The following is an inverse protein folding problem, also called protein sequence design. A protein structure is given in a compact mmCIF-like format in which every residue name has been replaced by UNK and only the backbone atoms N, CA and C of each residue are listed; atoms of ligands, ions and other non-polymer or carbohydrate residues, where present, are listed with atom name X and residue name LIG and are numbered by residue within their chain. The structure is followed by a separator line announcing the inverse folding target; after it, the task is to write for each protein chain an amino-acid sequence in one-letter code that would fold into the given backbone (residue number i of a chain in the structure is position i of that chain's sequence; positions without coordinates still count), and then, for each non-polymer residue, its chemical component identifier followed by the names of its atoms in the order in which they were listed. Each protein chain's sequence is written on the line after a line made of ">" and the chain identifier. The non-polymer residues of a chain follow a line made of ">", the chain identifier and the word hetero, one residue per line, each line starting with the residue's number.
data_IF_605092464531
#
_entry.id   IF_605092464531
#
_cell.length_a   1.000
_cell.length_b   1.000
_cell.length_c   1.000
_cell.angle_alpha   90.00
_cell.angle_beta   90.00
_cell.angle_gamma   90.00
#
_symmetry.space_group_name_H-M   'P 1'
#
loop_
_entity.id
_entity.type
_entity.pdbx_description
1 polymer ?
#
# COMPACT_ATOMS: atom_id res chain seq x y z
N UNK A 1 35.80 47.03 -5.76
CA UNK A 1 34.77 46.16 -4.88
C UNK A 1 33.66 45.98 -5.30
N UNK A 2 32.90 46.87 -5.91
CA UNK A 2 30.96 46.49 -5.97
C UNK A 2 31.46 45.46 -7.25
N UNK A 3 31.97 45.33 -7.85
CA UNK A 3 31.68 44.38 -8.95
C UNK A 3 31.70 42.41 -8.06
N UNK A 4 32.86 42.76 -6.83
CA UNK A 4 33.09 41.37 -6.34
C UNK A 4 32.37 41.35 -5.26
N UNK A 5 31.69 42.17 -4.96
CA UNK A 5 30.34 42.41 -4.16
C UNK A 5 29.11 41.93 -4.55
N UNK A 6 28.40 42.15 -5.93
CA UNK A 6 27.79 41.57 -6.87
C UNK A 6 27.84 40.09 -6.74
N UNK A 7 29.11 39.84 -7.20
CA UNK A 7 29.58 38.51 -7.78
C UNK A 7 29.43 37.22 -6.31
N UNK A 8 29.61 37.86 -4.70
CA UNK A 8 29.26 37.61 -3.55
C UNK A 8 27.80 37.44 -3.36
N UNK A 9 27.08 38.12 -3.70
CA UNK A 9 25.64 37.99 -3.73
C UNK A 9 24.85 37.23 -4.48
N UNK A 10 25.15 37.28 -5.96
CA UNK A 10 24.91 35.89 -6.88
C UNK A 10 25.20 34.51 -5.99
N UNK A 11 26.54 34.52 -5.65
CA UNK A 11 26.78 32.78 -5.00
C UNK A 11 25.71 32.84 -3.54
N UNK A 12 25.75 33.69 -2.81
CA UNK A 12 25.24 33.76 -1.64
C UNK A 12 23.33 32.88 -2.53
N UNK A 13 23.03 34.03 -3.12
CA UNK A 13 22.02 33.45 -3.55
C UNK A 13 21.74 32.14 -4.22
N UNK A 14 22.69 31.39 -5.19
CA UNK A 14 23.09 30.69 -5.59
C UNK A 14 22.88 29.19 -4.69
N UNK A 15 23.65 29.60 -3.45
CA UNK A 15 23.29 28.71 -2.25
C UNK A 15 21.96 28.85 -1.79
N UNK A 16 21.37 29.73 -1.49
CA UNK A 16 19.75 29.59 -1.19
C UNK A 16 18.91 28.81 -2.17
N UNK A 17 19.07 29.10 -3.54
CA UNK A 17 18.65 28.21 -4.58
C UNK A 17 18.72 26.76 -4.20
N UNK A 18 19.87 26.37 -3.97
CA UNK A 18 20.35 24.64 -4.13
C UNK A 18 19.80 24.52 -2.40
N UNK A 19 19.90 24.96 -1.67
CA UNK A 19 19.13 24.92 -0.37
C UNK A 19 17.60 24.19 -0.10
N UNK A 20 16.96 25.65 -0.84
CA UNK A 20 15.72 25.92 -1.13
C UNK A 20 15.53 24.63 -2.11
N UNK A 21 16.15 24.05 -3.16
CA UNK A 21 15.83 22.80 -3.93
C UNK A 21 15.72 21.57 -3.42
N UNK A 22 16.65 21.24 -2.43
CA UNK A 22 17.28 20.25 -1.92
C UNK A 22 15.52 20.21 -1.12
N UNK A 23 15.31 20.77 -0.37
CA UNK A 23 14.25 20.78 0.96
C UNK A 23 12.91 20.48 0.15
N UNK A 24 12.76 21.72 -0.40
CA UNK A 24 11.66 21.57 -1.67
C UNK A 24 11.32 19.95 -2.29
N UNK A 25 12.29 19.28 -2.68
CA UNK A 25 12.05 18.70 -3.30
C UNK A 25 11.86 17.28 -2.80
N UNK A 26 12.57 17.39 -1.66
CA UNK A 26 12.27 15.87 -0.83
C UNK A 26 11.37 15.74 0.62
N UNK A 27 10.61 16.93 0.66
CA UNK A 27 9.50 17.13 1.23
C UNK A 27 7.87 16.79 0.33
N UNK A 28 8.24 16.86 -0.48
CA UNK A 28 7.24 16.55 -1.58
C UNK A 28 6.95 14.88 -1.72
N UNK A 29 6.03 13.94 -1.38
CA UNK A 29 5.66 12.94 -1.45
C UNK A 29 5.62 12.04 -3.07
N UNK A 30 6.05 11.25 -3.41
CA UNK A 30 5.63 10.95 -5.11
C UNK A 30 4.75 10.36 -5.52
N UNK A 31 3.41 10.41 -4.43
CA UNK A 31 2.04 10.52 -5.12
C UNK A 31 1.84 11.74 -4.77
N UNK A 32 2.35 12.78 -4.14
CA UNK A 32 1.95 13.90 -4.48
C UNK A 32 2.37 14.43 -5.56
N UNK A 33 3.14 14.30 -6.50
CA UNK A 33 4.50 14.83 -7.66
C UNK A 33 3.05 13.77 -8.52
N UNK A 34 3.14 12.73 -8.60
CA UNK A 34 1.76 11.84 -9.32
C UNK A 34 0.80 12.53 -9.50
N UNK A 35 0.03 13.06 -8.60
CA UNK A 35 -1.53 13.71 -8.60
C UNK A 35 -0.81 15.33 -9.63
N UNK A 36 0.10 16.03 -9.06
CA UNK A 36 0.16 16.93 -9.57
C UNK A 36 0.53 16.91 -11.38
N UNK A 37 0.90 15.90 -11.92
CA UNK A 37 1.30 15.47 -13.15
C UNK A 37 0.41 15.14 -13.71
N UNK A 38 -0.66 14.30 -13.50
CA UNK A 38 -2.10 13.76 -13.83
C UNK A 38 -3.20 14.72 -13.95
N UNK A 39 -2.69 16.36 -13.10
CA UNK A 39 -3.46 17.01 -13.30
C UNK A 39 -2.82 18.24 -13.93
N UNK A 40 -1.54 18.28 -14.87
CA UNK A 40 -0.93 19.14 -15.47
C UNK A 40 -0.53 20.28 -15.22
N UNK A 41 -0.33 20.15 -13.68
CA UNK A 41 0.28 21.64 -13.31
C UNK A 41 1.67 21.74 -13.91
N UNK A 42 2.23 22.90 -14.22
CA UNK A 42 3.37 23.71 -14.71
C UNK A 42 4.68 23.07 -13.72
N UNK A 43 5.78 22.85 -14.53
CA UNK A 43 6.71 22.10 -13.38
C UNK A 43 6.87 20.92 -13.04
N UNK A 44 5.58 20.45 -12.87
CA UNK A 44 5.44 18.68 -12.13
C UNK A 44 6.18 17.58 -12.54
N UNK A 45 6.62 18.11 -14.15
CA UNK A 45 7.10 16.67 -14.83
C UNK A 45 8.59 17.41 -14.65
N UNK A 46 9.22 18.18 -14.74
CA UNK A 46 10.50 18.22 -14.44
C UNK A 46 10.42 17.77 -12.44
N UNK A 47 9.93 18.25 -11.27
CA UNK A 47 10.05 17.90 -10.38
C UNK A 47 9.98 15.89 -10.68
N UNK A 48 9.06 15.46 -10.96
CA UNK A 48 9.03 13.97 -11.35
C UNK A 48 10.06 13.14 -12.21
N UNK A 49 10.94 13.91 -13.26
CA UNK A 49 12.18 13.62 -13.76
C UNK A 49 13.40 13.89 -13.12
N UNK A 50 13.62 14.19 -11.82
CA UNK A 50 14.37 14.90 -11.10
C UNK A 50 14.32 13.71 -9.42
N UNK A 51 12.74 13.11 -9.29
CA UNK A 51 12.59 12.09 -8.67
C UNK A 51 13.01 10.95 -8.79
N UNK A 52 12.61 10.61 -10.23
CA UNK A 52 13.13 9.19 -10.97
C UNK A 52 14.90 8.67 -10.50
N UNK A 53 15.61 9.50 -10.53
CA UNK A 53 17.23 9.52 -10.03
C UNK A 53 17.26 10.12 -9.08
N UNK A 54 16.63 10.28 -7.59
CA UNK A 54 17.03 10.57 -6.66
C UNK A 54 18.59 11.22 -6.18
N UNK A 55 19.54 9.48 -6.21
CA UNK A 55 20.68 9.91 -6.50
C UNK A 55 21.30 11.28 -6.85
N UNK A 56 21.74 10.81 -8.41
CA UNK A 56 21.39 11.85 -9.18
C UNK A 56 21.47 13.39 -8.74
N UNK A 57 20.13 13.43 -8.19
CA UNK A 57 19.56 14.84 -8.06
C UNK A 57 20.26 15.55 -6.19
N UNK A 58 20.26 14.41 -5.80
CA UNK A 58 20.97 15.06 -4.15
C UNK A 58 22.38 15.35 -4.85
N UNK A 59 23.20 14.81 -5.17
CA UNK A 59 24.15 14.65 -6.08
C UNK A 59 24.46 15.78 -6.61
N UNK A 60 23.84 16.61 -7.62
CA UNK A 60 24.03 17.26 -8.46
C UNK A 60 23.62 18.95 -7.26
N UNK A 61 22.79 18.69 -6.51
CA UNK A 61 22.64 19.64 -5.31
C UNK A 61 23.47 20.15 -4.51
N UNK A 62 24.16 18.73 -3.85
CA UNK A 62 25.34 19.02 -2.87
C UNK A 62 26.72 19.66 -3.37
N UNK A 63 26.91 18.89 -4.71
CA UNK A 63 28.29 19.57 -5.32
C UNK A 63 27.78 20.98 -5.89
N UNK A 64 26.84 20.93 -5.98
CA UNK A 64 26.80 22.65 -6.91
C UNK A 64 26.40 23.97 -5.39
N UNK A 65 25.57 23.31 -4.49
CA UNK A 65 25.89 23.97 -2.81
C UNK A 65 27.11 23.99 -2.61
N UNK A 66 27.76 23.21 -2.43
CA UNK A 66 29.28 23.33 -1.69
C UNK A 66 30.50 23.90 -2.69
N UNK A 67 30.30 23.63 -4.25
CA UNK A 67 31.46 24.39 -5.34
C UNK A 67 30.80 26.23 -4.98
N UNK A 68 29.78 26.13 -4.48
CA UNK A 68 28.98 27.92 -4.67
C UNK A 68 29.35 28.51 -3.06
N UNK A 69 29.27 27.33 -1.96
CA UNK A 69 29.46 28.14 -0.59
C UNK A 69 31.36 27.98 -0.70
N UNK A 70 32.29 27.47 -1.32
CA UNK A 70 33.71 27.18 -1.07
C UNK A 70 33.95 28.96 -1.72
N UNK A 71 33.52 28.96 -2.95
CA UNK A 71 33.50 30.28 -4.30
C UNK A 71 33.34 31.34 -3.19
N UNK A 72 32.00 31.24 -2.73
CA UNK A 72 31.66 32.37 -1.85
C UNK A 72 32.95 32.68 -0.84
N UNK A 73 33.17 31.50 0.02
CA UNK A 73 34.02 31.94 1.27
C UNK A 73 35.61 31.89 0.50
N UNK A 74 35.95 31.65 -0.29
CA UNK A 74 37.59 32.05 -0.85
C UNK A 74 37.41 33.87 -1.59
N UNK A 75 36.32 34.33 -1.77
CA UNK A 75 36.17 35.41 -2.74
C UNK A 75 36.14 35.99 -1.42
N UNK A 76 35.27 36.14 -0.26
CA UNK A 76 35.32 36.98 0.33
C UNK A 76 36.62 37.03 1.44
N UNK A 77 37.46 35.93 1.57
CA UNK A 77 38.37 35.88 2.90
C UNK A 77 39.30 36.77 1.68
N UNK A 78 39.59 36.84 0.46
CA UNK A 78 40.93 37.43 -0.57
C UNK A 78 40.54 38.66 -0.46
N UNK A 79 39.55 39.20 -0.29
CA UNK A 79 38.71 40.35 0.11
C UNK A 79 39.04 41.30 1.13
N UNK A 80 38.42 40.19 2.01
CA UNK A 80 38.54 40.94 3.40
C UNK A 80 40.43 40.79 3.51
N UNK A 81 40.96 40.19 2.94
CA UNK A 81 42.20 40.27 2.94
C UNK A 81 43.33 41.18 2.69
N UNK A 82 42.08 41.95 1.65
CA UNK A 82 43.07 43.19 0.42
C UNK A 82 42.89 44.08 1.22
N UNK A 83 41.54 44.42 2.22
CA UNK A 83 41.73 45.90 2.96
C UNK A 83 41.85 45.69 4.60
N UNK A 84 42.28 44.33 5.60
CA UNK A 84 41.60 43.94 6.62
C UNK A 84 43.48 43.60 6.85
N UNK A 85 44.20 43.19 6.09
CA UNK A 85 45.28 42.02 6.10
C UNK A 85 44.96 40.63 6.68
N UNK A 86 45.81 40.07 7.40
CA UNK A 86 45.55 38.81 8.15
C UNK A 86 44.42 38.91 9.11
N UNK A 87 43.99 40.19 9.70
CA UNK A 87 42.93 39.73 10.68
C UNK A 87 41.84 39.73 9.75
N UNK A 88 41.61 40.12 8.51
CA UNK A 88 40.42 40.04 7.83
C UNK A 88 40.22 38.56 7.76
N UNK A 89 41.06 37.55 7.49
CA UNK A 89 40.50 35.77 7.39
C UNK A 89 39.55 35.41 8.76
N UNK A 90 39.96 35.91 10.11
CA UNK A 90 39.39 35.70 10.99
C UNK A 90 37.71 36.66 11.18
N UNK A 91 37.34 38.20 10.15
CA UNK A 91 36.78 38.54 10.02
C UNK A 91 35.69 37.82 8.63
N UNK A 92 35.92 37.92 8.36
CA UNK A 92 35.55 36.93 6.36
C UNK A 92 35.00 35.58 7.12
N UNK A 93 35.56 34.94 7.38
CA UNK A 93 35.13 33.54 7.95
C UNK A 93 33.71 33.85 8.85
N UNK A 94 33.66 34.35 9.97
CA UNK A 94 32.74 34.79 10.72
C UNK A 94 31.55 35.01 10.16
N UNK A 95 31.66 36.62 9.10
CA UNK A 95 30.53 36.87 8.59
C UNK A 95 30.20 36.30 7.55
N UNK A 96 30.70 35.50 6.38
CA UNK A 96 30.71 34.54 5.58
C UNK A 96 29.70 33.36 6.16
N UNK A 97 30.52 32.79 7.02
CA UNK A 97 29.34 31.47 8.10
C UNK A 97 28.12 32.31 8.58
N UNK A 98 28.15 33.57 8.92
CA UNK A 98 26.57 33.86 9.71
C UNK A 98 25.61 34.17 7.47
N UNK A 99 26.29 34.69 6.97
CA UNK A 99 25.53 34.59 5.97
C UNK A 99 25.04 33.49 5.38
N UNK A 100 25.99 32.68 4.78
CA UNK A 100 25.62 31.53 4.27
C UNK A 100 24.63 30.83 4.54
N UNK A 101 25.00 30.37 6.62
CA UNK A 101 24.17 29.76 7.22
C UNK A 101 22.28 30.40 7.18
N UNK A 102 22.69 31.58 7.22
CA UNK A 102 21.18 32.39 7.48
C UNK A 102 20.62 32.73 6.48
N UNK A 103 20.81 33.19 5.11
CA UNK A 103 20.49 34.13 4.18
C UNK A 103 21.08 32.17 3.12
N UNK A 104 21.89 31.98 2.85
CA UNK A 104 21.90 30.57 1.74
C UNK A 104 21.32 29.27 2.07
N UNK A 105 21.28 28.92 3.76
CA UNK A 105 20.78 27.93 3.79
C UNK A 105 19.33 28.04 5.09
N UNK A 106 19.03 28.66 6.07
CA UNK A 106 18.54 28.26 7.18
C UNK A 106 16.81 29.33 6.60
N UNK A 107 16.90 30.14 6.16
CA UNK A 107 15.74 31.23 5.73
C UNK A 107 15.48 30.48 4.29
N UNK A 108 16.06 30.00 3.18
CA UNK A 108 15.78 29.05 2.42
C UNK A 108 15.13 27.88 2.39
N UNK A 109 15.81 26.71 3.45
CA UNK A 109 14.96 26.12 3.69
C UNK A 109 13.90 25.69 4.34
N UNK A 110 13.62 26.62 5.28
CA UNK A 110 12.60 26.92 5.86
C UNK A 110 11.37 27.41 5.50
N UNK A 111 11.73 28.04 4.29
CA UNK A 111 10.34 28.78 3.21
C UNK A 111 10.44 27.63 2.44
N UNK A 112 11.36 26.72 1.81
CA UNK A 112 11.18 25.73 1.09
C UNK A 112 9.88 24.30 1.97
N UNK A 113 10.04 24.38 3.22
CA UNK A 113 9.14 23.64 4.04
C UNK A 113 7.63 24.18 3.80
N UNK A 114 7.33 25.01 4.24
CA UNK A 114 6.21 25.94 3.87
C UNK A 114 5.48 26.27 3.04
N UNK A 115 5.96 26.22 1.75
CA UNK A 115 6.12 26.38 0.26
C UNK A 115 6.42 25.33 -0.50
N UNK A 116 6.14 24.13 -0.46
CA UNK A 116 7.32 22.74 -1.02
C UNK A 116 6.97 22.57 -2.29
N UNK A 117 5.77 22.79 -2.71
CA UNK A 117 5.38 22.43 -4.29
C UNK A 117 5.41 23.75 -4.88
N UNK A 118 5.36 25.25 -4.21
CA UNK A 118 5.33 26.05 -5.15
C UNK A 118 6.98 26.53 -5.66
N UNK A 119 8.30 26.13 -4.27
CA UNK A 119 9.29 26.28 -4.90
C UNK A 119 9.76 25.50 -5.52
N UNK A 120 9.37 23.92 -5.27
CA UNK A 120 9.69 22.38 -6.16
C UNK A 120 9.71 23.04 -7.38
N UNK A 121 8.45 23.37 -7.79
CA UNK A 121 8.16 24.15 -9.16
C UNK A 121 9.14 24.95 -10.16
N UNK A 122 9.56 25.58 -8.81
CA UNK A 122 10.06 27.08 -9.53
C UNK A 122 11.34 26.61 -9.61
N UNK A 123 11.55 26.04 -8.89
CA UNK A 123 13.55 25.16 -9.29
C UNK A 123 13.83 24.20 -9.80
N UNK A 124 12.98 23.00 -10.23
CA UNK A 124 13.45 22.20 -10.34
C UNK A 124 13.66 22.28 -12.38
N UNK A 125 13.11 22.97 -12.77
CA UNK A 125 13.58 23.25 -14.34
C UNK A 125 15.03 23.47 -14.05
N UNK A 126 15.34 24.61 -13.53
CA UNK A 126 16.79 24.94 -13.61
C UNK A 126 17.80 24.08 -13.11
N UNK A 127 17.45 23.45 -11.80
CA UNK A 127 18.20 22.27 -11.16
C UNK A 127 18.48 21.14 -12.54
N UNK A 128 17.28 20.90 -13.50
CA UNK A 128 18.09 20.34 -14.46
C UNK A 128 18.88 20.69 -15.52
N UNK A 129 18.76 22.08 -16.09
CA UNK A 129 19.94 22.50 -16.82
C UNK A 129 21.15 22.25 -15.88
N UNK A 130 21.17 22.73 -14.82
CA UNK A 130 22.20 22.79 -13.74
C UNK A 130 22.70 21.16 -13.31
N UNK A 131 22.19 20.30 -13.69
CA UNK A 131 22.23 18.97 -13.30
C UNK A 131 23.23 18.15 -14.71
N UNK A 132 22.30 19.05 -15.98
CA UNK A 132 23.21 18.62 -17.09
C UNK A 132 24.66 19.46 -17.40
N UNK A 133 24.68 20.56 -17.08
CA UNK A 133 26.29 21.31 -16.94
C UNK A 133 27.32 20.17 -16.01
N UNK A 134 26.60 20.21 -14.72
CA UNK A 134 27.77 19.63 -13.55
C UNK A 134 27.65 18.08 -14.11
N UNK A 135 26.99 17.58 -15.17
CA UNK A 135 26.86 15.84 -15.16
C UNK A 135 28.43 15.05 -15.02
N UNK A 136 29.52 15.42 -15.30
CA UNK A 136 30.24 15.28 -15.63
C UNK A 136 31.25 14.89 -13.93
N UNK A 137 30.79 15.91 -13.02
CA UNK A 137 31.59 15.86 -11.87
C UNK A 137 30.70 14.67 -11.35
N UNK A 138 28.99 15.23 -11.53
CA UNK A 138 27.91 13.98 -10.80
C UNK A 138 27.81 12.05 -11.25
N UNK A 139 28.76 12.30 -12.24
CA UNK A 139 29.13 10.94 -13.13
C UNK A 139 30.21 10.13 -12.39
N UNK A 140 31.58 10.93 -12.17
CA UNK A 140 32.39 10.74 -11.20
C UNK A 140 32.28 10.41 -9.83
N UNK A 141 31.52 11.07 -9.22
CA UNK A 141 30.83 11.31 -7.53
C UNK A 141 30.23 9.78 -7.58
N UNK A 142 29.25 9.89 -8.62
CA UNK A 142 28.64 8.15 -8.69
C UNK A 142 29.33 7.04 -9.02
N UNK A 143 30.55 6.88 -9.84
CA UNK A 143 31.93 5.93 -9.80
C UNK A 143 32.35 5.58 -8.25
N UNK A 144 32.11 6.56 -7.92
CA UNK A 144 32.68 6.61 -6.47
C UNK A 144 32.07 6.20 -5.74
N UNK A 145 31.02 6.38 -5.37
CA UNK A 145 29.83 6.11 -4.85
C UNK A 145 29.38 4.83 -4.85
N UNK A 146 29.64 4.06 -6.15
CA UNK A 146 29.26 2.27 -6.41
C UNK A 146 30.10 1.87 -5.80
N UNK A 147 31.38 1.88 -5.42
CA UNK A 147 32.40 1.15 -4.44
C UNK A 147 32.27 0.99 -3.34
N UNK A 148 31.17 2.12 -2.84
CA UNK A 148 30.73 1.51 -1.28
C UNK A 148 29.19 1.12 -1.09
N UNK A 149 28.40 1.09 -2.24
CA UNK A 149 27.24 0.98 -1.91
C UNK A 149 26.61 0.26 -2.98
N UNK A 150 26.42 -1.09 -2.93
CA UNK A 150 26.14 -2.10 -4.48
C UNK A 150 24.47 -1.67 -3.99
N UNK A 151 23.76 -1.05 -5.20
CA UNK A 151 22.41 -1.06 -5.11
C UNK A 151 21.07 -1.99 -5.88
N UNK A 152 20.90 -2.52 -5.21
CA UNK A 152 19.85 -3.25 -5.39
C UNK A 152 18.54 -2.66 -6.61
N UNK A 153 18.56 -3.05 -7.67
CA UNK A 153 17.66 -2.19 -8.49
C UNK A 153 16.19 -3.11 -8.40
N UNK A 154 16.03 -4.24 -7.55
CA UNK A 154 14.44 -5.14 -7.76
C UNK A 154 14.00 -5.01 -6.20
N UNK A 155 14.37 -3.70 -5.43
CA UNK A 155 13.39 -3.67 -3.97
C UNK A 155 12.26 -2.77 -4.42
N UNK A 156 11.25 -3.22 -4.37
CA UNK A 156 10.10 -3.32 -4.54
C UNK A 156 9.91 -1.26 -3.83
N UNK A 157 9.31 -0.48 -4.65
CA UNK A 157 9.59 0.66 -4.04
C UNK A 157 8.40 1.49 -3.23
N UNK A 158 7.14 0.54 -2.94
CA UNK A 158 6.46 0.24 -1.65
C UNK A 158 6.26 -1.45 -1.43
N UNK A 159 6.06 -1.42 -0.22
CA UNK A 159 6.08 -2.90 0.73
C UNK A 159 4.41 -2.79 0.90
N UNK A 160 4.01 -4.21 1.50
CA UNK A 160 3.16 -4.28 1.49
C UNK A 160 2.73 -3.51 3.25
N UNK A 161 3.92 -3.56 3.94
CA UNK A 161 4.03 -2.77 5.59
C UNK A 161 3.66 -1.32 5.35
N UNK A 162 4.39 -0.50 4.58
CA UNK A 162 4.35 0.54 3.71
C UNK A 162 2.46 0.86 3.58
N UNK A 163 1.94 -0.12 2.91
CA UNK A 163 0.54 0.28 2.49
C UNK A 163 -0.22 0.37 4.10
N UNK A 164 0.11 -0.66 5.12
CA UNK A 164 -0.40 -1.19 6.58
C UNK A 164 -0.52 0.29 6.97
N UNK A 165 0.70 0.42 7.19
CA UNK A 165 1.29 1.83 8.21
C UNK A 165 0.39 3.13 7.27
N UNK A 166 0.48 3.15 6.11
CA UNK A 166 -0.56 4.34 5.79
C UNK A 166 -2.08 4.13 5.64
N UNK A 167 -2.49 3.06 5.92
CA UNK A 167 -3.86 2.68 6.37
C UNK A 167 -4.20 3.18 7.77
N UNK A 168 -3.17 2.67 8.44
CA UNK A 168 -3.60 2.90 9.89
C UNK A 168 -3.38 4.25 10.17
N UNK A 169 -2.34 5.31 9.71
CA UNK A 169 -2.20 6.92 10.10
C UNK A 169 -3.60 7.55 9.28
N UNK A 170 -4.05 6.65 7.80
CA UNK A 170 -5.53 7.43 7.23
C UNK A 170 -6.96 7.37 8.29
N UNK A 171 -6.68 6.13 8.98
CA UNK A 171 -7.79 5.71 9.87
C UNK A 171 -7.67 6.78 10.96
N UNK A 172 -6.26 7.25 11.74
CA UNK A 172 -5.66 8.16 13.09
C UNK A 172 -6.60 9.29 12.37
N UNK A 173 -6.12 9.75 11.49
CA UNK A 173 -6.70 11.05 10.87
C UNK A 173 -8.14 11.05 10.16
N UNK A 174 -8.60 10.50 10.46
CA UNK A 174 -9.92 10.46 9.85
C UNK A 174 -10.26 10.39 8.43
N UNK A 175 -9.21 10.31 7.61
CA UNK A 175 -9.40 9.99 6.06
C UNK A 175 -10.18 8.98 5.66
N UNK A 176 -10.29 7.90 6.65
CA UNK A 176 -11.16 6.66 6.47
C UNK A 176 -11.86 6.34 7.70
N UNK A 177 -12.95 5.65 7.59
CA UNK A 177 -13.83 5.13 8.65
C UNK A 177 -12.61 3.83 9.19
N UNK A 178 -13.11 3.75 10.80
CA UNK A 178 -12.61 2.39 10.80
C UNK A 178 -13.02 1.08 10.57
N UNK A 179 -14.61 1.54 9.98
CA UNK A 179 -14.84 0.08 9.71
C UNK A 179 -14.06 -0.14 7.77
N UNK A 180 -13.67 0.70 7.06
CA UNK A 180 -13.02 1.27 5.99
C UNK A 180 -11.63 0.40 6.24
N UNK A 181 -11.12 0.82 7.36
CA UNK A 181 -9.94 0.24 7.61
C UNK A 181 -9.95 -0.93 7.72
N UNK A 182 -10.73 -1.45 8.57
CA UNK A 182 -10.98 -3.08 8.71
C UNK A 182 -11.20 -3.85 7.55
N UNK A 183 -11.90 -3.40 6.95
CA UNK A 183 -12.25 -4.14 5.47
C UNK A 183 -10.77 -4.61 4.63
N UNK A 184 -10.10 -3.42 4.64
CA UNK A 184 -9.02 -3.05 3.64
C UNK A 184 -8.18 -4.09 4.37
N UNK A 185 -7.88 -3.54 5.44
CA UNK A 185 -7.18 -4.41 5.98
C UNK A 185 -6.91 -6.65 5.89
N UNK A 186 -8.69 -6.60 6.30
CA UNK A 186 -9.18 -8.09 6.09
C UNK A 186 -8.89 -8.38 4.86
N UNK A 187 -8.62 -7.72 3.86
CA UNK A 187 -8.96 -8.20 2.47
C UNK A 187 -7.23 -8.09 2.54
N UNK A 188 -6.51 -7.59 2.81
CA UNK A 188 -4.78 -7.78 2.54
C UNK A 188 -4.86 -8.97 3.77
N UNK A 189 -4.99 -9.69 4.00
CA UNK A 189 -4.92 -10.75 4.97
C UNK A 189 -5.53 -12.05 4.36
N UNK A 190 -6.51 -11.99 3.84
CA UNK A 190 -7.46 -12.77 3.09
C UNK A 190 -6.49 -13.67 1.93
N UNK A 191 -5.63 -12.80 1.39
CA UNK A 191 -4.44 -13.83 0.67
C UNK A 191 -3.80 -14.98 1.35
N UNK A 192 -3.78 -14.83 2.32
CA UNK A 192 -3.03 -15.67 3.54
C UNK A 192 -3.64 -16.47 4.56
N UNK A 193 -4.90 -16.10 4.32
CA UNK A 193 -5.90 -16.98 5.50
C UNK A 193 -6.42 -18.07 4.85
N UNK A 194 -5.81 -19.19 6.06
CA UNK A 194 -6.30 -20.47 5.19
C UNK A 194 -8.14 -21.04 5.68
N UNK A 195 -8.77 -21.97 4.97
CA UNK A 195 -9.58 -22.21 5.25
C UNK A 195 -10.24 -22.41 6.25
N UNK A 196 -9.34 -22.93 7.34
CA UNK A 196 -9.60 -23.92 8.24
C UNK A 196 -10.00 -22.31 9.36
N UNK A 197 -9.59 -21.30 9.08
CA UNK A 197 -10.03 -20.04 9.89
C UNK A 197 -11.51 -19.47 9.99
N UNK A 198 -12.53 -19.47 8.56
CA UNK A 198 -13.17 -19.39 8.27
C UNK A 198 -14.20 -20.41 7.39
N UNK A 199 -14.01 -21.76 8.06
CA UNK A 199 -14.88 -22.89 7.72
C UNK A 199 -15.94 -22.83 9.30
N UNK A 200 -17.00 -23.38 8.96
CA UNK A 200 -18.21 -23.98 10.06
C UNK A 200 -17.79 -25.57 10.05
N UNK A 201 -17.22 -25.61 11.67
CA UNK A 201 -16.96 -27.01 11.67
C UNK A 201 -18.05 -27.86 12.23
N UNK A 202 -17.66 -29.29 11.62
CA UNK A 202 -19.01 -29.87 11.36
C UNK A 202 -19.96 -30.02 12.99
N UNK A 203 -19.40 -29.98 13.93
CA UNK A 203 -20.49 -30.26 15.24
C UNK A 203 -21.29 -28.84 15.57
N UNK A 204 -21.02 -27.67 14.71
CA UNK A 204 -21.83 -26.78 14.35
C UNK A 204 -22.87 -26.86 13.31
N UNK A 205 -22.43 -27.75 12.82
CA UNK A 205 -23.79 -27.55 11.66
C UNK A 205 -25.20 -28.71 11.43
N UNK A 206 -25.85 -27.63 11.17
CA UNK A 206 -27.06 -28.25 10.67
C UNK A 206 -27.14 -28.71 9.54
N UNK A 207 -27.49 -29.82 9.33
CA UNK A 207 -27.59 -31.02 8.28
C UNK A 207 -28.93 -31.43 8.36
N UNK A 208 -29.05 -32.32 6.94
CA UNK A 208 -30.21 -33.06 6.82
C UNK A 208 -29.26 -34.91 6.49
N UNK A 209 -30.21 -35.78 6.93
CA UNK A 209 -29.80 -36.95 7.04
C UNK A 209 -29.85 -37.47 5.57
N UNK A 210 -28.93 -38.41 4.96
CA UNK A 210 -29.66 -39.01 3.16
C UNK A 210 -30.81 -39.65 3.35
N UNK A 211 -31.59 -40.43 4.01
CA UNK A 211 -32.25 -41.75 4.48
C UNK A 211 -33.55 -40.41 4.62
N UNK A 212 -33.36 -38.77 5.04
CA UNK A 212 -34.74 -38.37 5.63
C UNK A 212 -35.33 -37.85 4.09
N UNK A 213 -36.66 -38.30 4.55
CA UNK A 213 -37.46 -37.43 3.51
C UNK A 213 -37.46 -36.09 2.86
N UNK A 214 -37.68 -36.07 1.72
CA UNK A 214 -37.92 -34.87 1.06
C UNK A 214 -38.97 -33.58 1.56
N UNK A 215 -40.10 -34.37 2.19
CA UNK A 215 -40.84 -33.97 3.21
C UNK A 215 -40.09 -33.93 4.52
N UNK A 216 -39.30 -34.03 5.36
CA UNK A 216 -38.87 -34.01 6.92
C UNK A 216 -37.05 -33.35 6.21
N UNK A 217 -37.18 -33.24 5.27
CA UNK A 217 -35.81 -32.19 4.70
C UNK A 217 -35.99 -30.86 4.48
N UNK A 218 -37.34 -30.62 4.05
CA UNK A 218 -38.24 -29.10 3.84
C UNK A 218 -38.67 -28.81 5.25
N UNK A 219 -39.41 -29.57 6.77
CA UNK A 219 -39.72 -29.26 7.55
C UNK A 219 -38.26 -28.22 8.45
N UNK A 220 -37.32 -28.91 8.08
CA UNK A 220 -36.44 -28.69 8.91
C UNK A 220 -35.53 -27.52 8.35
N UNK A 221 -35.63 -27.52 6.91
CA UNK A 221 -34.88 -26.25 6.16
C UNK A 221 -35.92 -24.83 6.78
N UNK A 222 -37.40 -25.33 6.69
CA UNK A 222 -37.87 -23.88 6.66
C UNK A 222 -38.26 -23.74 8.85
N UNK A 223 -37.93 -24.77 9.67
CA UNK A 223 -37.42 -24.25 11.19
C UNK A 223 -36.41 -24.03 11.24
N UNK A 224 -35.24 -23.92 10.37
CA UNK A 224 -33.47 -23.16 10.71
C UNK A 224 -33.43 -22.07 9.55
N UNK A 225 -34.02 -21.58 8.50
CA UNK A 225 -34.15 -20.66 7.67
C UNK A 225 -32.85 -20.66 6.86
N UNK A 226 -31.98 -21.73 6.55
CA UNK A 226 -30.99 -21.38 5.90
C UNK A 226 -31.44 -21.83 4.65
N UNK A 227 -30.79 -21.23 3.50
CA UNK A 227 -30.64 -21.43 2.13
C UNK A 227 -30.45 -22.89 1.27
N UNK A 228 -29.53 -23.42 2.22
CA UNK A 228 -28.64 -25.17 2.03
C UNK A 228 -28.38 -25.52 3.14
N UNK A 229 -28.13 -26.95 2.61
CA UNK A 229 -28.10 -27.94 3.70
C UNK A 229 -27.41 -28.59 3.42
N UNK A 230 -25.98 -29.09 3.94
CA UNK A 230 -25.06 -30.42 3.82
C UNK A 230 -25.95 -31.52 3.96
N UNK A 231 -25.93 -32.82 3.10
CA UNK A 231 -26.78 -34.18 3.03
C UNK A 231 -25.46 -34.73 3.78
N UNK A 232 -25.75 -35.37 4.99
CA UNK A 232 -24.91 -36.33 5.94
C UNK A 232 -25.63 -38.20 5.51
N UNK A 233 -24.19 -38.75 5.47
CA UNK A 233 -24.44 -39.95 5.24
C UNK A 233 -24.02 -40.36 6.45
N UNK A 234 -24.86 -40.88 7.83
CA UNK A 234 -24.58 -41.52 9.21
C UNK A 234 -23.52 -42.24 9.55
N UNK A 235 -23.94 -43.50 8.46
CA UNK A 235 -22.70 -44.20 8.53
C UNK A 235 -21.55 -44.23 8.54
N UNK A 236 -21.21 -42.90 7.61
CA UNK A 236 -19.53 -42.38 7.32
C UNK A 236 -18.93 -41.10 8.13
N UNK A 237 -19.99 -40.44 8.37
CA UNK A 237 -19.99 -38.71 8.90
C UNK A 237 -19.66 -38.06 7.81
N UNK A 238 -19.72 -38.73 6.61
CA UNK A 238 -19.45 -37.84 5.13
C UNK A 238 -20.49 -37.19 4.72
N UNK A 239 -20.34 -35.48 4.42
CA UNK A 239 -21.41 -35.04 3.38
C UNK A 239 -21.41 -35.69 2.22
N UNK A 240 -22.69 -36.15 1.39
CA UNK A 240 -22.85 -36.32 0.66
C UNK A 240 -23.09 -35.37 -0.91
N UNK A 241 -23.74 -34.38 -0.58
CA UNK A 241 -24.02 -33.53 -1.27
C UNK A 241 -24.75 -32.59 -0.59
N UNK A 242 -24.91 -30.74 -1.43
CA UNK A 242 -25.91 -29.53 -0.79
C UNK A 242 -26.73 -29.56 -1.59
N UNK A 243 -27.90 -29.54 -0.71
CA UNK A 243 -29.36 -29.73 -0.83
C UNK A 243 -29.67 -28.04 -1.01
N UNK A 244 -30.20 -27.58 -2.00
CA UNK A 244 -31.08 -25.89 -1.64
C UNK A 244 -32.46 -26.26 -1.59
N UNK A 245 -33.11 -25.20 -0.25
CA UNK A 245 -34.11 -25.11 -0.07
C UNK A 245 -35.47 -24.86 -1.26
N UNK A 246 -35.02 -24.35 -2.28
CA UNK A 246 -35.72 -24.00 -3.88
C UNK A 246 -35.96 -25.58 -4.41
N UNK A 247 -34.89 -26.56 -4.15
CA UNK A 247 -35.05 -28.02 -4.58
C UNK A 247 -35.72 -28.68 -4.17
N UNK A 248 -35.67 -28.57 -2.60
CA UNK A 248 -36.81 -29.55 -1.73
C UNK A 248 -38.54 -28.97 -2.28
N UNK A 249 -38.33 -27.71 -2.43
CA UNK A 249 -39.84 -27.42 -3.38
C UNK A 249 -40.35 -27.53 -4.17
N UNK A 250 -39.48 -27.43 -5.16
CA UNK A 250 -39.83 -28.57 -6.63
C UNK A 250 -40.32 -29.50 -6.17
N UNK A 251 -38.94 -30.67 -5.49
CA UNK A 251 -39.36 -32.10 -5.36
C UNK A 251 -40.90 -32.17 -4.59
N UNK A 252 -41.24 -31.67 -3.90
CA UNK A 252 -42.43 -31.43 -3.24
C UNK A 252 -43.52 -31.68 -3.87
N UNK A 253 -43.54 -30.22 -4.57
CA UNK A 253 -44.38 -30.38 -5.75
C UNK A 253 -44.76 -31.22 -6.84
N UNK A 254 -43.65 -31.84 -6.91
CA UNK A 254 -43.54 -33.03 -8.23
C UNK A 254 -44.08 -34.21 -7.48
N UNK A 255 -45.09 -33.89 -6.22
CA UNK A 255 -44.95 -35.22 -5.58
C UNK A 255 -43.82 -36.75 -5.20
N UNK A 256 -42.77 -36.16 -4.61
CA UNK A 256 -41.92 -36.86 -4.30
C UNK A 256 -41.28 -36.68 -2.65
N UNK A 257 -42.43 -36.28 -2.07
CA UNK A 257 -42.18 -35.30 -0.92
C UNK A 257 -41.88 -37.14 0.07
N UNK A 258 -42.35 -37.89 0.15
CA UNK A 258 -41.76 -39.42 0.79
C UNK A 258 -40.78 -39.99 0.00
N UNK A 259 -40.16 -39.85 -0.33
CA UNK A 259 -38.27 -40.10 -0.74
C UNK A 259 -38.00 -40.11 -0.78
N UNK A 260 -36.85 -40.60 0.06
CA UNK A 260 -35.28 -40.21 0.54
C UNK A 260 -34.61 -38.98 -0.18
N UNK A 261 -34.47 -37.88 0.80
CA UNK A 261 -33.67 -37.17 -0.30
C UNK A 261 -32.21 -37.64 -0.68
N UNK A 262 -31.40 -38.38 -0.37
CA UNK A 262 -30.22 -39.50 -0.90
C UNK A 262 -30.44 -39.82 -2.33
N UNK A 263 -31.79 -39.62 -2.68
CA UNK A 263 -31.91 -40.20 -4.29
C UNK A 263 -31.97 -38.81 -5.32
N UNK A 264 -31.84 -37.85 -4.78
CA UNK A 264 -31.81 -36.57 -5.78
C UNK A 264 -30.22 -36.20 -5.21
N UNK A 265 -29.55 -36.44 -4.33
CA UNK A 265 -28.43 -36.05 -4.75
C UNK A 265 -27.47 -36.19 -5.94
N UNK A 266 -26.53 -35.31 -6.22
CA UNK A 266 -25.48 -35.06 -7.59
C UNK A 266 -24.45 -36.58 -7.42
N UNK A 267 -24.32 -37.39 -8.34
CA UNK A 267 -23.36 -38.98 -8.16
C UNK A 267 -21.91 -37.99 -7.87
N UNK A 268 -21.48 -37.23 -8.00
CA UNK A 268 -20.06 -36.29 -8.66
C UNK A 268 -20.21 -35.85 -7.09
N UNK A 269 -20.59 -35.54 -6.01
CA UNK A 269 -20.55 -35.28 -4.89
C UNK A 269 -20.25 -33.75 -4.80
N UNK A 270 -19.97 -33.26 -3.45
CA UNK A 270 -19.38 -31.88 -3.42
C UNK A 270 -18.79 -31.46 -3.26
N UNK A 271 -17.79 -30.29 -3.48
CA UNK A 271 -17.11 -29.68 -4.13
C UNK A 271 -16.00 -29.85 -2.39
N UNK A 272 -14.51 -29.99 -2.92
CA UNK A 272 -14.31 -30.50 -1.60
C UNK A 272 -12.90 -29.82 -1.64
N UNK A 273 -12.73 -29.16 -0.25
CA UNK A 273 -11.28 -27.97 -0.65
C UNK A 273 -10.45 -28.66 0.76
N UNK A 274 -9.02 -28.16 1.24
CA UNK A 274 -8.27 -28.53 2.09
C UNK A 274 -8.35 -27.37 3.02
N UNK A 275 -8.58 -27.61 4.30
CA UNK A 275 -8.66 -26.80 5.54
C UNK A 275 -7.14 -26.12 5.57
N UNK A 276 -6.29 -26.30 5.12
CA UNK A 276 -4.96 -25.62 4.49
C UNK A 276 -4.88 -24.81 3.02
N UNK A 277 -5.60 -24.52 2.16
CA UNK A 277 -5.92 -24.00 1.23
C UNK A 277 -6.88 -22.46 1.60
N UNK A 278 -5.56 -21.99 0.84
CA UNK A 278 -6.28 -19.92 1.22
C UNK A 278 -7.44 -20.02 0.38
N UNK A 279 -7.98 -18.60 1.29
CA UNK A 279 -9.38 -18.42 0.85
C UNK A 279 -9.76 -17.42 -0.37
N UNK A 280 -8.49 -17.22 -1.31
CA UNK A 280 -8.63 -16.38 -2.38
C UNK A 280 -8.26 -17.34 -3.91
N UNK A 281 -8.15 -18.41 -3.34
CA UNK A 281 -7.83 -19.46 -4.52
C UNK A 281 -9.37 -20.08 -4.04
N UNK A 282 -10.04 -20.70 -2.82
CA UNK A 282 -11.18 -21.31 -2.62
C UNK A 282 -12.13 -20.47 -3.25
N UNK A 283 -12.24 -19.05 -2.86
CA UNK A 283 -12.87 -18.39 -3.57
C UNK A 283 -13.36 -18.05 -5.05
N UNK A 284 -12.24 -18.41 -5.90
CA UNK A 284 -12.12 -18.31 -7.50
C UNK A 284 -12.39 -19.74 -7.78
N UNK A 285 -12.36 -20.79 -7.05
CA UNK A 285 -12.41 -21.80 -7.61
C UNK A 285 -14.42 -21.96 -7.49
N UNK A 286 -14.62 -21.67 -6.32
CA UNK A 286 -16.11 -21.29 -6.16
C UNK A 286 -16.86 -20.43 -6.94
N UNK A 287 -16.18 -19.46 -7.41
CA UNK A 287 -16.88 -18.41 -8.19
C UNK A 287 -17.34 -19.12 -9.64
N UNK A 288 -15.50 -19.73 -10.46
CA UNK A 288 -15.77 -19.94 -11.46
C UNK A 288 -16.86 -21.85 -11.50
N UNK A 289 -16.79 -22.57 -10.80
CA UNK A 289 -17.82 -23.71 -10.85
C UNK A 289 -18.71 -23.40 -10.10
N UNK A 290 -19.43 -21.79 -10.16
CA UNK A 290 -20.75 -21.86 -9.36
C UNK A 290 -21.31 -22.06 -8.51
N UNK A 291 -20.42 -22.48 -7.41
CA UNK A 291 -20.60 -23.58 -6.22
C UNK A 291 -20.83 -22.09 -5.01
N UNK A 292 -21.89 -22.28 -4.28
CA UNK A 292 -21.56 -21.68 -3.01
C UNK A 292 -21.42 -22.36 -1.35
N UNK A 293 -21.10 -23.37 -1.47
CA UNK A 293 -20.84 -23.82 0.01
C UNK A 293 -19.90 -24.90 -0.76
N UNK A 294 -18.99 -25.32 -0.01
CA UNK A 294 -17.82 -26.55 -0.45
C UNK A 294 -17.72 -27.14 0.97
N UNK A 295 -17.45 -28.58 1.07
CA UNK A 295 -16.80 -29.22 2.13
C UNK A 295 -15.55 -29.33 2.49
N UNK A 296 -15.07 -29.08 3.95
CA UNK A 296 -13.57 -28.90 4.13
C UNK A 296 -13.12 -30.28 4.69
N UNK A 297 -11.92 -30.93 4.13
CA UNK A 297 -11.18 -31.70 4.46
C UNK A 297 -10.13 -31.70 4.94
N UNK A 298 -9.76 -32.13 5.90
CA UNK A 298 -8.25 -33.04 6.89
C UNK A 298 -7.19 -33.49 5.71
N UNK A 299 -6.41 -33.90 6.03
CA UNK A 299 -4.73 -34.62 5.64
C UNK A 299 -5.62 -35.53 5.05
N UNK A 300 -6.18 -36.24 6.07
CA UNK A 300 -6.83 -37.63 6.08
C UNK A 300 -7.95 -38.02 4.93
N UNK A 301 -8.57 -36.88 4.66
CA UNK A 301 -9.99 -36.42 3.79
C UNK A 301 -11.22 -36.90 4.36
N UNK A 302 -11.02 -36.25 5.64
CA UNK A 302 -12.11 -36.80 6.26
C UNK A 302 -12.61 -35.16 6.59
N UNK A 303 -13.91 -35.25 6.33
CA UNK A 303 -14.92 -34.13 6.39
C UNK A 303 -15.03 -33.29 7.78
N UNK A 304 -14.54 -32.24 7.68
CA UNK A 304 -13.94 -31.63 9.58
C UNK A 304 -15.54 -30.27 8.77
N UNK A 305 -15.93 -30.03 8.50
CA UNK A 305 -16.51 -28.74 8.31
C UNK A 305 -16.76 -28.27 6.81
N UNK A 306 -17.66 -27.38 6.94
CA UNK A 306 -18.24 -26.24 5.36
C UNK A 306 -17.71 -24.93 5.74
N UNK A 307 -17.33 -24.65 4.12
CA UNK A 307 -17.24 -23.40 3.89
C UNK A 307 -18.35 -22.98 2.53
N UNK A 308 -19.28 -21.36 3.14
CA UNK A 308 -20.33 -20.95 2.10
C UNK A 308 -19.42 -19.98 1.69
N UNK A 309 -19.68 -19.44 0.70
CA UNK A 309 -19.28 -18.14 -0.45
C UNK A 309 -19.76 -16.76 0.68
N UNK A 310 -20.80 -16.89 1.26
CA UNK A 310 -20.80 -15.92 2.47
C UNK A 310 -20.04 -16.04 3.06
N UNK A 311 -19.56 -17.04 3.80
CA UNK A 311 -18.79 -16.93 5.12
C UNK A 311 -16.96 -16.05 4.52
N UNK A 312 -16.82 -16.95 3.45
CA UNK A 312 -15.61 -16.10 2.71
C UNK A 312 -15.92 -14.38 2.32
N UNK A 313 -17.46 -13.85 2.07
CA UNK A 313 -17.16 -12.56 2.06
C UNK A 313 -16.85 -12.05 3.51
N UNK A 314 -17.98 -12.49 4.42
CA UNK A 314 -17.52 -11.89 6.05
C UNK A 314 -16.31 -11.67 6.20
N UNK A 315 -14.99 -12.95 6.36
CA UNK A 315 -13.87 -12.33 6.84
C UNK A 315 -13.54 -11.85 5.81
N UNK A 316 -13.52 -10.97 4.59
CA UNK A 316 -13.67 -9.87 4.07
C UNK A 316 -14.29 -8.15 4.52
N UNK A 317 -15.36 -8.51 4.64
CA UNK A 317 -16.66 -7.23 5.30
C UNK A 317 -16.12 -7.12 6.55
N UNK A 318 -15.79 -8.10 7.79
CA UNK A 318 -15.66 -8.35 9.18
C UNK A 318 -16.79 -8.46 9.49
N UNK A 319 -17.32 -9.52 11.03
CA UNK A 319 -18.55 -9.40 11.39
C UNK A 319 -19.35 -8.22 11.85
N UNK A 320 -20.27 -8.16 11.01
CA UNK A 320 -21.53 -7.24 11.49
C UNK A 320 -21.77 -7.63 12.85
N UNK A 321 -22.29 -6.37 13.81
CA UNK A 321 -22.13 -6.97 15.21
C UNK A 321 -23.54 -7.50 15.28
N UNK A 322 -23.77 -8.38 15.35
CA UNK A 322 -25.29 -9.34 15.55
C UNK A 322 -26.30 -8.03 16.46
N UNK A 323 -26.81 -6.83 15.63
CA UNK A 323 -27.96 -6.79 16.41
C UNK A 323 -28.92 -7.15 16.97
N UNK A 324 -28.69 -7.61 17.86
CA UNK A 324 -29.68 -8.27 18.98
C UNK A 324 -30.83 -7.62 18.64
N UNK A 325 -32.02 -7.73 17.95
CA UNK A 325 -33.24 -7.48 17.96
C UNK A 325 -33.63 -8.00 19.78
N UNK A 326 -33.35 -7.68 20.69
CA UNK A 326 -34.29 -7.57 21.69
C UNK A 326 -35.46 -6.69 21.44
N UNK A 327 -36.41 -7.69 20.93
CA UNK A 327 -37.96 -7.24 21.55
C UNK A 327 -38.80 -8.37 22.32
#
# INVERSE_FOLDING_TARGET
>A
VYFWLLILGILVFLSAFFSASETSLFSLSRVHVRRMVKQNIPGANSIERLKKDPVRTITTILVGNNIVNISASALATGLAIEYFGEIGIGVATGVMTFLLLTFGEVIPKTLAIRHSEGVARRVAPWLGIIGFILSPIVVAFRALQNLFVKHDPSAPIITEKEIRTMLEISAEENVISHKEHSMIRNMLDFKDTPVKNAMIPMEKLTFISYDATVQRAKELALERGYSRYPVLLKETGRVSGIVHVKQLDKLTKESKGDKPIGNFMQKEGPMLVSEHERLDKVFKKMQKGHVHMAVVVDDKWNHIGIISFEDIIEEIIGEEPEISEKQ
#
